data_IF_415484864114
#
_entry.id   IF_415484864114
#
_cell.length_a   1.000
_cell.length_b   1.000
_cell.length_c   1.000
_cell.angle_alpha   90.00
_cell.angle_beta   90.00
_cell.angle_gamma   90.00
#
_symmetry.space_group_name_H-M   'P 1'
#
loop_
_entity.id
_entity.type
_entity.pdbx_description
1 polymer ?
#
# COMPACT_ATOMS: atom_id res chain seq x y z
N UNK A 1 -15.94 22.46 -12.86
CA UNK A 1 -16.88 21.36 -13.68
C UNK A 1 -15.51 21.10 -14.54
N UNK A 2 -16.08 19.86 -14.61
CA UNK A 2 -14.77 19.45 -15.59
C UNK A 2 -15.60 19.14 -16.84
N UNK A 3 -14.81 19.19 -18.07
CA UNK A 3 -15.17 19.80 -19.29
C UNK A 3 -15.00 18.59 -20.03
N UNK A 4 -16.12 17.87 -20.52
CA UNK A 4 -16.28 16.97 -21.15
C UNK A 4 -15.56 16.32 -22.10
N UNK A 5 -14.59 15.19 -22.29
CA UNK A 5 -13.19 14.71 -22.79
C UNK A 5 -12.27 15.07 -22.10
N UNK A 6 -12.03 15.65 -21.40
CA UNK A 6 -10.61 15.62 -20.51
C UNK A 6 -10.23 14.20 -19.13
N UNK A 7 -9.01 13.88 -19.22
CA UNK A 7 -8.68 12.52 -18.99
C UNK A 7 -8.24 13.01 -17.19
N UNK A 8 -9.10 13.08 -16.04
CA UNK A 8 -8.73 13.20 -14.80
C UNK A 8 -7.67 13.02 -14.75
N UNK A 9 -6.97 14.16 -14.23
CA UNK A 9 -5.56 14.15 -13.75
C UNK A 9 -5.43 12.89 -12.62
N UNK A 10 -4.08 11.77 -12.77
CA UNK A 10 -3.74 10.37 -11.61
C UNK A 10 -3.74 11.20 -10.46
N UNK A 11 -4.28 10.90 -9.27
CA UNK A 11 -4.07 10.74 -8.09
C UNK A 11 -3.49 9.51 -7.17
N UNK A 12 -2.26 9.98 -6.36
CA UNK A 12 -1.88 9.03 -5.70
C UNK A 12 -2.49 8.92 -3.87
N UNK A 13 -2.82 8.06 -3.68
CA UNK A 13 -3.33 7.71 -1.72
C UNK A 13 -1.63 7.84 -1.15
N UNK A 14 -2.07 8.92 -0.22
CA UNK A 14 -1.15 9.30 0.58
C UNK A 14 -1.35 7.77 2.26
N UNK A 15 -0.41 7.00 1.99
CA UNK A 15 -0.67 5.93 2.91
C UNK A 15 -0.64 6.59 4.91
N UNK A 16 -0.43 7.60 4.98
CA UNK A 16 -0.33 7.71 6.35
C UNK A 16 -1.84 8.99 6.81
N UNK A 17 -2.32 9.72 6.00
CA UNK A 17 -3.53 10.04 6.22
C UNK A 17 -4.81 8.91 5.33
N UNK A 18 -4.52 8.62 4.73
CA UNK A 18 -5.31 7.67 3.61
C UNK A 18 -6.60 9.09 2.58
N UNK A 19 -6.00 10.00 2.24
CA UNK A 19 -6.24 11.21 1.45
C UNK A 19 -5.78 10.95 0.30
N UNK A 20 -6.82 11.03 -0.94
CA UNK A 20 -5.89 11.11 -2.23
C UNK A 20 -5.39 12.81 -2.27
N UNK A 21 -4.03 12.99 -2.83
CA UNK A 21 -2.86 13.99 -3.27
C UNK A 21 -2.52 13.95 -4.92
N UNK A 22 -2.06 14.53 -5.39
CA UNK A 22 -1.52 15.10 -6.55
C UNK A 22 -0.49 14.20 -6.34
N UNK A 23 -0.48 13.80 -7.92
CA UNK A 23 1.05 12.73 -8.31
C UNK A 23 2.40 13.34 -7.82
N UNK A 24 2.63 14.66 -8.50
CA UNK A 24 3.46 15.62 -8.56
C UNK A 24 3.80 16.23 -6.97
N UNK A 25 3.05 15.78 -5.97
CA UNK A 25 3.46 16.07 -4.28
C UNK A 25 4.63 15.75 -3.77
N UNK A 26 5.94 15.74 -3.09
CA UNK A 26 6.06 14.97 -2.51
C UNK A 26 5.65 15.19 -1.02
N UNK A 27 5.11 16.01 -0.43
CA UNK A 27 4.53 16.13 0.81
C UNK A 27 2.93 15.97 0.65
N UNK A 28 2.29 15.72 1.20
CA UNK A 28 0.90 15.30 1.82
C UNK A 28 0.37 16.88 2.14
N UNK A 29 -0.37 16.97 1.59
CA UNK A 29 -1.12 18.75 1.74
C UNK A 29 -1.81 18.57 2.97
N UNK A 30 -2.69 17.10 3.70
CA UNK A 30 -3.37 16.98 4.30
C UNK A 30 -2.81 16.90 5.97
N UNK A 31 -1.88 15.90 5.84
CA UNK A 31 -0.84 15.58 7.00
C UNK A 31 0.85 16.07 7.28
N UNK A 32 1.25 16.47 6.06
CA UNK A 32 2.20 16.90 5.76
C UNK A 32 3.51 16.34 5.85
N UNK A 33 3.29 14.71 6.12
CA UNK A 33 4.15 13.95 5.69
C UNK A 33 4.53 13.83 4.46
N UNK A 34 5.92 13.28 4.47
CA UNK A 34 6.55 12.92 3.08
C UNK A 34 5.98 11.66 2.23
N UNK A 35 5.56 11.63 1.05
CA UNK A 35 4.68 10.32 0.51
C UNK A 35 5.53 9.47 -0.04
N UNK A 36 6.93 9.94 -0.39
CA UNK A 36 7.38 8.72 -0.63
C UNK A 36 8.49 7.84 0.60
N UNK A 37 8.39 8.28 1.64
CA UNK A 37 8.69 7.40 2.58
C UNK A 37 7.58 6.80 3.00
N UNK A 38 6.22 7.25 3.32
CA UNK A 38 5.02 6.85 3.42
C UNK A 38 5.13 5.55 2.30
N UNK A 39 5.15 5.42 1.18
CA UNK A 39 5.27 4.39 0.18
C UNK A 39 6.60 3.86 0.72
N UNK A 40 7.87 3.60 0.93
CA UNK A 40 8.58 3.03 1.26
C UNK A 40 7.91 2.02 2.21
N UNK A 41 7.59 2.49 3.63
CA UNK A 41 7.57 1.84 4.56
C UNK A 41 5.94 1.13 4.78
N UNK A 42 5.00 1.78 3.53
CA UNK A 42 3.75 1.05 3.10
C UNK A 42 4.45 -0.46 2.59
N UNK A 43 5.15 -0.43 1.13
CA UNK A 43 5.56 -1.59 0.23
C UNK A 43 6.82 -2.95 1.59
N UNK A 44 7.41 -1.65 2.67
CA UNK A 44 8.03 -2.85 3.97
C UNK A 44 7.08 -3.30 4.25
N UNK A 45 6.10 -2.89 4.31
CA UNK A 45 5.06 -3.67 5.84
C UNK A 45 4.40 -5.12 4.76
N UNK A 46 3.82 -4.71 3.65
CA UNK A 46 2.95 -5.64 2.67
C UNK A 46 4.58 -6.67 2.68
N UNK A 47 5.50 -6.37 2.10
CA UNK A 47 6.51 -7.36 2.05
C UNK A 47 6.66 -8.41 3.24
N UNK A 48 6.68 -8.12 4.67
CA UNK A 48 6.84 -8.38 5.79
C UNK A 48 4.86 -8.92 6.14
N UNK A 49 4.21 -8.95 5.67
CA UNK A 49 3.12 -9.58 5.84
C UNK A 49 2.94 -10.89 4.80
N UNK A 50 3.32 -10.57 3.92
CA UNK A 50 3.70 -11.90 2.89
C UNK A 50 4.31 -12.56 3.00
N UNK A 51 4.93 -12.64 3.50
CA UNK A 51 6.32 -13.63 4.11
C UNK A 51 5.98 -14.25 5.21
N UNK A 52 5.21 -13.62 6.41
CA UNK A 52 4.84 -14.29 7.21
C UNK A 52 3.22 -14.90 7.32
N UNK A 53 2.81 -14.60 6.15
CA UNK A 53 1.39 -15.44 5.46
C UNK A 53 1.86 -16.92 4.29
N UNK A 54 3.04 -16.55 4.14
CA UNK A 54 3.53 -17.53 3.42
C UNK A 54 4.30 -18.35 4.43
N UNK A 55 4.88 -18.36 5.82
CA UNK A 55 5.79 -19.46 6.28
C UNK A 55 4.21 -19.93 7.07
N UNK A 56 3.31 -19.23 7.44
CA UNK A 56 1.52 -19.69 7.78
C UNK A 56 1.20 -20.85 7.32
N UNK A 57 1.10 -21.01 5.76
CA UNK A 57 0.70 -21.29 4.87
C UNK A 57 1.12 -23.35 5.08
N UNK A 58 2.92 -22.92 4.69
CA UNK A 58 3.78 -23.94 4.89
C UNK A 58 3.32 -24.66 6.39
N UNK A 59 3.22 -23.70 7.48
CA UNK A 59 3.22 -24.55 8.37
C UNK A 59 1.49 -25.10 8.70
N UNK A 60 0.85 -24.80 8.33
CA UNK A 60 -0.23 -25.33 7.95
C UNK A 60 -0.66 -26.56 7.07
N UNK A 61 0.25 -26.81 5.72
CA UNK A 61 0.31 -27.73 5.07
C UNK A 61 1.09 -28.89 5.90
N UNK A 62 1.96 -28.47 6.83
CA UNK A 62 2.89 -29.73 6.92
C UNK A 62 1.89 -30.02 8.29
N UNK A 63 0.90 -29.88 9.08
CA UNK A 63 0.56 -29.97 9.76
C UNK A 63 -0.46 -30.78 9.94
N UNK A 64 -1.14 -30.58 8.42
CA UNK A 64 -2.66 -31.55 7.70
C UNK A 64 -1.74 -32.43 7.29
N UNK A 65 -0.45 -32.83 6.75
CA UNK A 65 0.54 -34.04 6.42
C UNK A 65 0.98 -34.77 7.30
N UNK A 66 1.15 -34.36 8.70
CA UNK A 66 1.48 -34.71 9.58
C UNK A 66 0.35 -35.58 10.20
N UNK A 67 -1.00 -35.53 10.34
CA UNK A 67 -2.12 -35.71 10.95
C UNK A 67 -2.32 -36.98 10.31
N UNK A 68 -1.78 -37.79 9.07
CA UNK A 68 -2.33 -38.40 8.54
C UNK A 68 -1.67 -40.40 9.37
#
# INVERSE_FOLDING_TARGET
>A
MSEPGRIPVPLRLCRGCRRFVRIENELCDFCGEDLAALEAAHAANVAEIRDVTEALRAAIDEARAGGA
#
